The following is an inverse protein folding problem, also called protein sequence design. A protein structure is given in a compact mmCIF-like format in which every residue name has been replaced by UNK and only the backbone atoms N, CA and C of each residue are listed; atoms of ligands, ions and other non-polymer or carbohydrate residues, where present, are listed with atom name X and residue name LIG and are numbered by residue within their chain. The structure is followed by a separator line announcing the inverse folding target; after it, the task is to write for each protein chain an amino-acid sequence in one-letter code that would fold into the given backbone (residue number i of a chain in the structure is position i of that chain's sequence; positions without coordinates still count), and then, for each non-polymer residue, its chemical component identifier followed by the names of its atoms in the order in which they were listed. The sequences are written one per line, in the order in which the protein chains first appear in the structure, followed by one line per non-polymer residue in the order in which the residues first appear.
data_IF_510637105636
#
_entry.id   IF_510637105636
#
_cell.length_a   1.000
_cell.length_b   1.000
_cell.length_c   1.000
_cell.angle_alpha   90.00
_cell.angle_beta   90.00
_cell.angle_gamma   90.00
#
_symmetry.space_group_name_H-M   'P 1'
#
loop_
_entity.id
_entity.type
_entity.pdbx_description
1 polymer ?
#
# COMPACT_ATOMS: atom_id res chain seq x y z
N UNK A 1 7.07 1.55 -12.07
CA UNK A 1 6.21 0.52 -11.55
C UNK A 1 7.43 -0.27 -11.19
N UNK A 2 7.13 -1.22 -9.50
CA UNK A 2 8.22 -2.14 -9.17
C UNK A 2 8.25 -3.09 -9.88
N UNK A 3 9.73 -3.78 -9.61
CA UNK A 3 10.15 -4.56 -10.79
C UNK A 3 9.51 -6.03 -10.97
N UNK A 4 9.11 -6.44 -9.62
CA UNK A 4 8.30 -7.47 -9.68
C UNK A 4 6.89 -7.47 -10.54
N UNK A 5 6.15 -6.20 -10.34
CA UNK A 5 4.96 -5.77 -11.08
C UNK A 5 5.05 -5.89 -12.30
N UNK A 6 5.80 -5.73 -12.87
CA UNK A 6 6.78 -5.27 -14.16
C UNK A 6 6.60 -7.01 -14.98
N UNK A 7 7.11 -7.72 -13.89
CA UNK A 7 7.41 -9.12 -13.82
C UNK A 7 5.55 -10.06 -14.44
N UNK A 8 5.13 -9.88 -13.42
CA UNK A 8 3.77 -10.32 -13.04
C UNK A 8 3.28 -9.57 -14.68
N UNK A 9 3.07 -8.42 -15.10
CA UNK A 9 2.05 -7.71 -16.26
C UNK A 9 2.43 -8.31 -17.76
N UNK A 10 4.19 -8.84 -17.27
CA UNK A 10 4.56 -9.11 -18.62
C UNK A 10 3.84 -10.63 -18.82
N UNK A 11 3.92 -11.12 -17.52
CA UNK A 11 3.63 -12.59 -17.66
C UNK A 11 1.93 -12.89 -18.58
N UNK A 12 1.17 -11.72 -17.71
CA UNK A 12 -0.16 -11.44 -18.27
C UNK A 12 -0.12 -10.80 -19.93
N UNK A 13 -0.14 -9.52 -19.88
CA UNK A 13 0.10 -8.39 -20.82
C UNK A 13 1.25 -8.78 -22.40
N UNK A 14 2.24 -9.19 -21.55
CA UNK A 14 3.69 -9.22 -22.30
C UNK A 14 3.37 -10.43 -23.72
N UNK A 15 2.76 -11.31 -24.25
CA UNK A 15 2.64 -11.36 -25.25
C UNK A 15 1.69 -11.14 -26.22
N UNK A 16 2.08 -10.81 -27.74
CA UNK A 16 0.61 -10.43 -28.19
C UNK A 16 0.72 -11.07 -29.49
N UNK A 17 -0.57 -11.56 -29.82
CA UNK A 17 -0.21 -12.28 -31.45
C UNK A 17 -0.18 -11.33 -32.55
N UNK A 18 0.61 -11.05 -33.69
CA UNK A 18 0.53 -9.76 -34.51
C UNK A 18 0.48 -11.38 -35.37
N UNK A 19 0.56 -10.58 -36.86
CA UNK A 19 0.30 -11.52 -38.25
C UNK A 19 2.34 -11.54 -38.58
N UNK A 20 3.02 -11.18 -37.62
CA UNK A 20 4.12 -12.06 -38.05
C UNK A 20 4.50 -12.98 -36.68
N UNK A 21 3.69 -13.77 -35.73
CA UNK A 21 3.42 -14.46 -34.84
C UNK A 21 3.58 -14.09 -33.20
N UNK A 22 4.24 -14.58 -32.11
CA UNK A 22 3.80 -13.83 -30.99
C UNK A 22 5.20 -13.06 -30.63
N UNK A 23 4.53 -11.74 -30.38
CA UNK A 23 5.88 -10.70 -30.16
C UNK A 23 5.56 -9.99 -29.01
N UNK A 24 7.03 -9.85 -28.32
CA UNK A 24 7.22 -9.42 -27.05
C UNK A 24 6.37 -7.74 -26.86
N UNK A 25 5.64 -7.09 -26.05
CA UNK A 25 5.38 -5.70 -25.48
C UNK A 25 6.36 -5.25 -25.43
N UNK A 26 6.69 -3.67 -25.26
CA UNK A 26 7.72 -2.72 -25.02
C UNK A 26 6.90 -2.38 -23.80
N UNK A 27 7.83 -2.26 -22.45
CA UNK A 27 7.72 -1.42 -21.22
C UNK A 27 6.36 -0.54 -21.04
N UNK A 28 5.84 0.22 -22.06
CA UNK A 28 5.66 1.90 -22.36
C UNK A 28 4.02 0.82 -23.17
N UNK A 29 4.37 0.05 -24.18
CA UNK A 29 2.98 -0.41 -24.70
C UNK A 29 2.62 -1.15 -22.97
N UNK A 30 3.26 -2.19 -22.22
CA UNK A 30 2.53 -2.86 -20.88
C UNK A 30 1.98 -1.25 -19.97
N UNK A 31 2.67 -0.39 -20.14
CA UNK A 31 1.96 0.28 -19.04
C UNK A 31 0.71 1.18 -19.24
N UNK A 32 1.16 1.41 -20.11
CA UNK A 32 -0.35 2.15 -21.32
C UNK A 32 -1.52 1.32 -21.26
N UNK A 33 -1.01 -0.18 -21.62
CA UNK A 33 -2.30 -1.09 -21.64
C UNK A 33 -2.69 -1.46 -20.40
N UNK A 34 -2.38 -1.24 -19.30
CA UNK A 34 -2.48 -1.24 -17.90
C UNK A 34 -2.75 0.28 -17.59
N UNK A 35 -3.79 0.28 -18.08
CA UNK A 35 -4.57 2.03 -17.61
C UNK A 35 -4.82 2.24 -15.66
N UNK A 36 -4.37 0.97 -15.33
CA UNK A 36 -5.07 0.92 -13.95
C UNK A 36 -4.26 1.50 -12.82
N UNK A 37 -3.91 1.64 -11.52
CA UNK A 37 -3.75 2.40 -10.73
C UNK A 37 -2.53 1.18 -10.14
N UNK A 38 -1.63 1.76 -10.33
CA UNK A 38 -0.18 0.47 -9.42
C UNK A 38 -0.88 -0.29 -8.37
N UNK A 39 -0.28 -1.76 -8.40
CA UNK A 39 -0.67 -2.07 -7.20
C UNK A 39 -0.23 -1.66 -6.07
N UNK A 40 0.83 -1.39 -6.06
CA UNK A 40 1.63 -0.57 -4.94
C UNK A 40 0.71 0.75 -4.12
N UNK A 41 0.05 1.27 -5.38
CA UNK A 41 -0.76 2.73 -5.01
C UNK A 41 -1.73 2.17 -4.31
N UNK A 42 -2.54 1.08 -4.23
CA UNK A 42 -3.43 0.32 -4.12
C UNK A 42 -3.30 -0.41 -2.83
N UNK A 43 -2.19 -1.31 -2.49
CA UNK A 43 -2.07 -1.78 -1.49
C UNK A 43 -1.85 -0.35 -0.03
N UNK A 44 -0.68 0.64 -0.51
CA UNK A 44 -0.44 1.67 0.61
C UNK A 44 -2.05 2.15 1.10
N UNK A 45 -3.19 2.23 0.21
CA UNK A 45 -4.26 3.14 0.35
C UNK A 45 -4.83 2.20 1.26
N UNK A 46 -4.76 0.98 1.05
CA UNK A 46 -5.68 -0.24 1.76
C UNK A 46 -4.96 0.07 3.16
N UNK A 47 -3.52 0.10 3.39
CA UNK A 47 -2.95 -0.08 4.51
C UNK A 47 -3.58 1.48 5.49
N UNK A 48 -3.94 2.27 4.93
CA UNK A 48 -4.30 3.93 5.56
C UNK A 48 -6.14 3.32 5.21
N UNK A 49 -7.10 2.76 4.67
CA UNK A 49 -7.81 2.54 4.90
C UNK A 49 -7.47 1.69 6.49
N UNK A 50 -7.28 0.27 6.61
CA UNK A 50 -6.79 -0.70 7.49
C UNK A 50 -6.92 -0.15 8.94
N UNK A 51 -5.50 0.64 9.12
CA UNK A 51 -5.59 1.78 10.49
C UNK A 51 -6.20 2.89 10.78
N UNK A 52 -7.70 2.67 10.07
CA UNK A 52 -8.21 3.75 10.47
C UNK A 52 -9.69 2.70 10.96
N UNK A 53 -9.91 1.65 10.19
CA UNK A 53 -10.42 0.90 10.86
C UNK A 53 -10.19 0.38 12.15
N UNK A 54 -8.35 -0.01 12.61
CA UNK A 54 -8.41 -1.08 13.31
C UNK A 54 -8.65 0.58 14.54
N UNK A 55 -8.14 1.91 14.41
CA UNK A 55 -7.78 2.74 15.59
C UNK A 55 -9.45 3.04 15.80
N UNK A 56 -10.61 3.22 15.42
CA UNK A 56 -11.88 3.23 15.75
C UNK A 56 -12.47 1.87 16.69
N UNK A 57 -11.99 0.53 16.09
CA UNK A 57 -12.78 -0.52 17.06
C UNK A 57 -12.24 -0.74 18.47
N UNK A 58 -12.88 -0.76 19.04
CA UNK A 58 -13.00 -0.85 20.30
C UNK A 58 -11.49 -1.64 21.28
N UNK A 59 -11.41 -0.78 22.56
CA UNK A 59 -9.70 -1.13 22.86
C UNK A 59 -9.29 -2.73 23.35
N UNK A 60 -10.63 -3.46 23.50
CA UNK A 60 -10.76 -4.74 24.08
C UNK A 60 -10.57 -5.65 23.06
N UNK A 61 -10.76 -5.59 21.54
CA UNK A 61 -10.48 -5.72 20.21
C UNK A 61 -9.12 -6.36 20.47
N UNK A 62 -8.99 -7.78 19.80
CA UNK A 62 -7.46 -8.28 19.63
C UNK A 62 -6.41 -7.75 18.97
N UNK A 63 -7.14 -6.96 17.75
CA UNK A 63 -6.26 -5.93 16.86
C UNK A 63 -5.93 -4.86 17.04
N UNK A 64 -6.77 -4.18 17.74
CA UNK A 64 -6.28 -3.04 18.34
C UNK A 64 -4.99 -3.13 19.46
N UNK A 65 -5.32 -4.12 20.16
CA UNK A 65 -4.54 -4.19 21.24
C UNK A 65 -2.63 -5.24 20.60
N UNK A 66 -2.91 -5.57 20.01
CA UNK A 66 -1.92 -6.41 18.94
C UNK A 66 -1.51 -5.33 18.30
N UNK A 67 -1.96 -3.95 17.41
CA UNK A 67 -1.48 -2.68 17.21
C UNK A 67 -0.63 -1.97 18.24
N UNK A 68 -1.38 -2.27 19.46
CA UNK A 68 -0.55 -0.78 20.05
C UNK A 68 0.22 -1.71 21.38
N UNK A 69 0.34 -3.08 21.16
CA UNK A 69 1.62 -3.89 21.79
C UNK A 69 2.94 -3.19 21.87
N UNK A 70 3.50 -3.36 22.23
CA UNK A 70 5.07 -2.62 21.86
C UNK A 70 6.17 -3.99 22.90
N UNK A 71 6.03 -5.52 22.08
CA UNK A 71 6.77 -6.32 22.43
C UNK A 71 8.64 -5.75 22.75
N UNK A 72 8.72 -6.35 23.96
CA UNK A 72 9.87 -6.21 24.62
C UNK A 72 10.47 -7.48 23.97
N UNK A 73 12.26 -7.07 23.79
CA UNK A 73 13.22 -8.16 23.59
C UNK A 73 14.30 -7.59 22.65
N UNK A 74 14.97 -8.95 22.73
CA UNK A 74 16.18 -8.41 21.62
C UNK A 74 15.91 -8.47 19.75
N UNK A 75 15.87 -7.62 19.17
CA UNK A 75 15.47 -7.93 17.91
C UNK A 75 16.86 -9.04 17.54
N UNK A 76 16.01 -9.69 16.28
CA UNK A 76 17.22 -10.54 15.39
C UNK A 76 18.41 -9.65 14.45
N UNK A 77 19.51 -10.01 14.86
CA UNK A 77 20.71 -9.47 13.93
C UNK A 77 20.62 -9.06 12.77
N UNK A 78 21.18 -8.12 12.36
CA UNK A 78 21.07 -7.37 10.46
C UNK A 78 19.70 -6.74 10.70
N UNK A 79 19.60 -6.30 9.44
CA UNK A 79 18.43 -5.36 9.04
C UNK A 79 16.95 -6.03 9.53
N UNK A 80 16.33 -5.49 10.17
CA UNK A 80 15.17 -5.70 10.84
C UNK A 80 13.96 -5.57 10.17
N UNK A 81 13.15 -6.68 9.79
CA UNK A 81 12.11 -6.11 8.79
C UNK A 81 11.22 -5.21 9.38
N UNK A 82 10.92 -3.87 8.72
CA UNK A 82 9.71 -2.69 9.00
C UNK A 82 8.56 -3.61 9.65
N UNK A 83 8.25 -3.07 10.53
CA UNK A 83 6.73 -3.33 11.18
C UNK A 83 5.67 -2.98 10.36
N UNK A 84 5.02 -2.98 10.45
CA UNK A 84 3.65 -2.56 9.90
C UNK A 84 3.36 -1.20 10.08
N UNK A 85 3.38 -0.83 11.24
CA UNK A 85 3.31 0.55 11.53
C UNK A 85 4.20 1.84 11.67
N UNK A 86 5.65 0.96 10.97
CA UNK A 86 6.72 1.94 10.12
C UNK A 86 6.40 2.22 8.91
N UNK A 87 6.15 1.04 8.33
CA UNK A 87 5.30 0.99 6.77
C UNK A 87 4.37 2.25 6.76
N UNK A 88 3.24 2.26 7.21
CA UNK A 88 2.06 2.85 7.27
C UNK A 88 2.65 4.71 7.94
N UNK A 89 3.45 4.58 8.89
CA UNK A 89 4.39 5.93 9.02
C UNK A 89 4.69 6.30 7.60
N UNK A 90 5.19 5.97 6.73
CA UNK A 90 5.61 6.11 5.93
C UNK A 90 4.66 6.50 4.70
N UNK A 91 4.20 5.75 4.58
CA UNK A 91 2.98 5.81 3.61
C UNK A 91 1.93 7.10 3.59
N UNK A 92 1.97 7.61 5.10
CA UNK A 92 1.38 8.90 5.80
C UNK A 92 2.31 10.40 5.70
N UNK A 93 3.45 9.94 5.54
CA UNK A 93 4.58 11.02 5.32
C UNK A 93 4.34 11.21 3.86
N UNK A 94 4.53 10.24 3.01
CA UNK A 94 4.37 10.32 1.88
C UNK A 94 3.02 11.76 0.98
N UNK A 95 2.14 11.62 1.98
CA UNK A 95 1.04 11.96 1.97
C UNK A 95 1.04 13.62 3.05
N UNK A 96 1.72 13.70 3.63
CA UNK A 96 2.07 14.86 4.79
C UNK A 96 0.73 15.07 5.84
N UNK A 97 0.46 13.63 5.47
CA UNK A 97 -0.90 13.81 6.77
C UNK A 97 -0.28 12.89 7.97
N UNK A 98 0.74 12.84 8.65
CA UNK A 98 1.89 12.27 9.55
C UNK A 98 1.82 12.55 10.82
N UNK A 99 0.94 14.33 10.58
CA UNK A 99 0.54 14.80 11.95
C UNK A 99 -0.70 14.72 12.46
N UNK A 100 -1.40 14.18 13.51
CA UNK A 100 -2.09 14.40 14.26
C UNK A 100 -3.38 13.05 13.25
N UNK A 101 -2.55 12.08 13.02
CA UNK A 101 -3.38 10.93 12.36
C UNK A 101 -4.58 10.20 13.39
N UNK A 102 -4.19 10.10 14.12
CA UNK A 102 -5.16 8.95 15.53
C UNK A 102 -5.86 10.15 15.34
N UNK A 103 -5.95 11.37 15.56
CA UNK A 103 -7.42 12.48 15.99
C UNK A 103 -7.94 12.57 14.87
N UNK A 104 -7.35 12.10 13.21
CA UNK A 104 -8.04 12.43 11.95
C UNK A 104 -8.57 10.92 11.79
N UNK A 105 -8.12 9.76 12.74
CA UNK A 105 -9.43 8.74 11.91
C UNK A 105 -10.22 8.65 12.61
N UNK A 106 -10.48 9.41 13.60
CA UNK A 106 -12.07 9.51 14.71
C UNK A 106 -13.18 10.28 13.41
N UNK A 107 -12.62 10.94 12.87
CA UNK A 107 -13.78 11.55 11.57
C UNK A 107 -13.53 10.41 10.07
N UNK A 108 -14.29 9.58 10.80
CA UNK A 108 -14.61 8.82 9.17
C UNK A 108 -14.61 9.18 7.74
N UNK A 109 -15.04 10.80 7.49
CA UNK A 109 -15.28 11.12 6.42
C UNK A 109 -13.79 11.90 6.00
N UNK A 110 -12.90 12.78 7.22
CA UNK A 110 -11.65 13.03 6.68
C UNK A 110 -10.77 11.75 6.34
N UNK A 111 -10.71 10.97 7.82
CA UNK A 111 -9.88 9.58 6.85
C UNK A 111 -10.43 8.96 5.49
N UNK A 112 -11.76 9.04 5.03
CA UNK A 112 -12.04 8.31 3.76
C UNK A 112 -11.28 9.25 2.84
N UNK A 113 -11.50 10.30 3.14
CA UNK A 113 -10.51 11.28 2.32
C UNK A 113 -8.90 11.49 2.18
N UNK A 114 -8.65 10.80 3.46
CA UNK A 114 -6.67 10.73 3.01
C UNK A 114 -6.56 8.92 1.98
N UNK A 115 -7.60 8.38 2.56
CA UNK A 115 -7.04 7.04 2.34
C UNK A 115 -7.56 7.09 0.35
N UNK A 116 -8.47 8.11 0.19
CA UNK A 116 -9.00 8.24 -1.42
C UNK A 116 -7.75 8.83 -2.14
N UNK A 117 -7.47 10.06 -1.36
CA UNK A 117 -6.07 10.66 -1.41
C UNK A 117 -4.25 9.84 -1.90
N UNK A 118 -4.47 8.74 -1.01
CA UNK A 118 -3.47 7.86 -0.91
C UNK A 118 -3.66 6.81 -2.40
N UNK A 119 -4.73 6.58 -2.67
CA UNK A 119 -5.08 5.82 -4.18
C UNK A 119 -4.61 6.49 -5.00
N UNK A 120 -4.68 8.23 -5.01
CA UNK A 120 -4.26 9.03 -6.48
C UNK A 120 -2.86 9.38 -6.32
N UNK A 121 -1.90 9.18 -5.00
CA UNK A 121 -0.73 9.87 -4.92
C UNK A 121 0.29 8.94 -4.90
N UNK A 122 -0.39 7.33 -4.00
CA UNK A 122 0.93 6.75 -3.78
C UNK A 122 1.31 6.02 -4.53
#
# INVERSE_FOLDING_TARGET
MQPWERRMLRAIYGGVNTENGWQRKTNEKIETTYKERKITTFIKAQRIRWLGDIERMEKNRMTKMVLNRKPTGKKRKGKPHKRWMDGVKDDLQMLNSITEWKDKTTERRKWKRIAKEASEKL
#
